data_IF_752549900971
#
_entry.id   IF_752549900971
#
_cell.length_a   1.000
_cell.length_b   1.000
_cell.length_c   1.000
_cell.angle_alpha   90.00
_cell.angle_beta   90.00
_cell.angle_gamma   90.00
#
_symmetry.space_group_name_H-M   'P 1'
#
loop_
_entity.id
_entity.type
_entity.pdbx_description
1 polymer ?
#
# COMPACT_ATOMS: atom_id res chain seq x y z
N UNK A 1 13.73 15.76 -4.01
CA UNK A 1 13.22 16.24 -3.03
C UNK A 1 12.09 15.13 -3.16
N UNK A 2 11.36 14.11 -2.48
CA UNK A 2 10.01 13.50 -2.54
C UNK A 2 8.95 14.42 -2.06
N UNK A 3 7.99 14.56 -2.85
CA UNK A 3 6.89 14.98 -2.44
C UNK A 3 5.83 14.56 -2.54
N UNK A 4 4.64 14.52 -1.85
CA UNK A 4 3.83 13.42 -1.43
C UNK A 4 3.41 12.81 -2.77
N UNK A 5 3.22 13.40 -3.86
CA UNK A 5 2.97 13.33 -5.15
C UNK A 5 3.60 12.01 -5.82
N UNK A 6 4.67 12.21 -5.69
CA UNK A 6 6.20 11.55 -6.03
C UNK A 6 6.11 10.08 -5.55
N UNK A 7 5.82 10.16 -3.86
CA UNK A 7 5.74 9.05 -3.07
C UNK A 7 4.47 7.74 -3.89
N UNK A 8 3.46 8.50 -3.92
CA UNK A 8 2.09 7.73 -4.34
C UNK A 8 2.01 7.47 -5.70
N UNK A 9 2.96 8.27 -6.64
CA UNK A 9 3.13 7.56 -7.73
C UNK A 9 4.22 6.44 -7.85
N UNK A 10 5.34 6.76 -7.13
CA UNK A 10 6.43 5.34 -6.93
C UNK A 10 5.31 4.10 -6.54
N UNK A 11 4.53 4.35 -5.32
CA UNK A 11 3.90 3.10 -5.08
C UNK A 11 2.81 2.63 -5.78
N UNK A 12 1.94 3.37 -6.81
CA UNK A 12 0.99 3.12 -7.44
C UNK A 12 1.61 2.39 -8.71
N UNK A 13 2.57 2.71 -9.53
CA UNK A 13 3.54 2.47 -10.34
C UNK A 13 4.05 0.99 -9.64
N UNK A 14 4.46 1.01 -9.16
CA UNK A 14 4.94 -0.37 -8.33
C UNK A 14 4.10 -1.64 -7.71
N UNK A 15 3.08 -1.12 -7.62
CA UNK A 15 1.47 -1.73 -7.27
C UNK A 15 1.27 -2.68 -8.61
N UNK A 16 1.09 -1.60 -9.36
CA UNK A 16 0.69 -1.72 -11.06
C UNK A 16 1.63 -2.79 -11.16
N UNK A 17 2.78 -2.44 -11.41
CA UNK A 17 3.95 -3.45 -12.43
C UNK A 17 3.61 -5.17 -11.69
N UNK A 18 3.15 -5.04 -10.37
CA UNK A 18 3.24 -6.47 -10.07
C UNK A 18 1.60 -6.61 -9.98
N UNK A 19 1.07 -6.25 -10.11
CA UNK A 19 -0.34 -6.32 -10.73
C UNK A 19 -1.29 -7.10 -9.61
N UNK A 20 -0.72 -6.23 -8.23
CA UNK A 20 -1.63 -5.77 -6.64
C UNK A 20 -2.19 -4.80 -6.70
N UNK A 21 -2.96 -4.48 -7.85
CA UNK A 21 -3.84 -3.00 -7.33
C UNK A 21 -5.00 -3.12 -6.62
N UNK A 22 -5.57 -4.35 -7.31
CA UNK A 22 -6.75 -4.84 -6.43
C UNK A 22 -6.31 -5.01 -4.97
N UNK A 23 -5.57 -5.76 -4.33
CA UNK A 23 -4.94 -6.33 -3.21
C UNK A 23 -4.59 -5.07 -2.70
N UNK A 24 -3.77 -4.05 -3.17
CA UNK A 24 -3.31 -3.02 -2.66
C UNK A 24 -5.03 -1.85 -2.19
N UNK A 25 -5.77 -1.75 -3.07
CA UNK A 25 -6.73 -0.73 -2.71
C UNK A 25 -7.20 -1.46 -1.92
N UNK A 26 -7.45 -2.71 -1.51
CA UNK A 26 -8.32 -3.31 -0.57
C UNK A 26 -7.76 -2.98 0.66
N UNK A 27 -6.61 -3.93 0.73
CA UNK A 27 -5.49 -3.25 1.82
C UNK A 27 -5.58 -1.93 2.62
N UNK A 28 -5.47 -0.76 1.62
CA UNK A 28 -5.44 0.38 2.27
C UNK A 28 -7.45 0.37 2.54
N UNK A 29 -8.42 0.03 2.01
CA UNK A 29 -9.65 -0.08 2.69
C UNK A 29 -9.48 -0.12 4.22
N UNK A 30 -8.87 -1.43 4.45
CA UNK A 30 -8.80 -2.41 5.67
C UNK A 30 -8.17 -0.86 6.62
N UNK A 31 -6.99 -0.83 6.39
CA UNK A 31 -6.49 0.10 7.27
C UNK A 31 -7.21 1.70 7.60
N UNK A 32 -7.51 1.69 6.69
CA UNK A 32 -8.48 3.08 6.85
C UNK A 32 -10.04 2.67 8.15
N UNK A 33 -9.94 1.44 8.14
CA UNK A 33 -11.53 0.68 8.71
C UNK A 33 -10.67 0.32 10.06
N UNK A 34 -8.83 0.15 10.31
CA UNK A 34 -8.83 -0.32 11.19
C UNK A 34 -8.30 0.92 12.38
N UNK A 35 -8.88 0.35 13.68
CA UNK A 35 -8.56 1.29 14.69
C UNK A 35 -7.16 1.75 14.74
N UNK A 36 -6.41 0.88 14.72
CA UNK A 36 -4.77 0.92 14.94
C UNK A 36 -4.38 1.87 13.54
N UNK A 37 -4.80 1.77 12.27
CA UNK A 37 -4.26 2.89 11.93
C UNK A 37 -5.14 4.10 11.23
N UNK A 38 -6.46 4.04 11.62
CA UNK A 38 -7.44 4.72 11.23
C UNK A 38 -6.78 6.38 11.53
N UNK A 39 -5.87 6.83 12.51
CA UNK A 39 -5.81 8.13 12.33
C UNK A 39 -3.78 8.24 12.04
N UNK A 40 -3.24 7.60 11.61
CA UNK A 40 -2.00 7.25 10.62
C UNK A 40 -2.35 8.26 9.59
N UNK A 41 -1.55 8.77 9.02
CA UNK A 41 -1.13 10.14 8.14
C UNK A 41 -1.30 8.73 6.60
N UNK A 42 -2.16 9.65 5.57
CA UNK A 42 -2.55 8.92 4.41
C UNK A 42 -0.72 8.17 3.89
N UNK A 43 0.46 8.97 3.79
CA UNK A 43 1.94 8.90 3.65
C UNK A 43 1.75 7.35 4.49
N UNK A 44 1.88 7.38 5.75
CA UNK A 44 2.61 6.02 5.94
C UNK A 44 1.52 5.05 6.16
N UNK A 45 0.51 5.08 5.72
CA UNK A 45 -0.73 4.31 5.74
C UNK A 45 -0.48 3.28 4.08
N UNK A 46 -0.24 4.03 3.12
CA UNK A 46 0.01 3.59 1.88
C UNK A 46 1.72 2.95 2.04
N UNK A 47 2.32 3.11 2.96
CA UNK A 47 3.22 2.46 2.67
C UNK A 47 3.79 1.17 3.62
N UNK A 48 2.84 1.32 4.90
CA UNK A 48 2.06 0.14 5.50
C UNK A 48 1.55 -0.87 4.20
N UNK A 49 0.51 -0.44 3.78
CA UNK A 49 -0.51 -1.26 2.89
C UNK A 49 0.63 -1.91 1.66
N UNK A 50 1.53 -1.16 0.97
CA UNK A 50 2.63 -1.52 0.25
C UNK A 50 3.14 -2.79 0.67
N UNK A 51 3.81 -2.34 1.85
CA UNK A 51 4.66 -3.57 2.47
C UNK A 51 3.46 -4.68 2.68
N UNK A 52 2.56 -5.15 3.14
CA UNK A 52 1.52 -5.87 3.64
C UNK A 52 1.27 -6.78 2.45
N UNK A 53 1.35 -6.11 0.90
CA UNK A 53 1.33 -6.57 0.00
C UNK A 53 1.77 -7.40 -0.45
N UNK A 54 3.09 -6.80 -0.58
CA UNK A 54 4.27 -7.22 -1.20
C UNK A 54 4.39 -8.41 -0.21
N UNK A 55 4.08 -8.31 1.03
CA UNK A 55 4.71 -10.07 1.66
C UNK A 55 3.53 -10.99 1.31
N UNK A 56 2.29 -10.41 1.20
CA UNK A 56 1.42 -11.56 0.81
C UNK A 56 1.96 -12.01 -0.69
N UNK A 57 2.42 -11.44 -1.80
CA UNK A 57 2.97 -11.89 -2.43
C UNK A 57 3.83 -12.72 -3.03
N UNK A 58 5.00 -12.22 -2.09
CA UNK A 58 6.18 -13.05 -1.98
C UNK A 58 5.50 -14.48 -1.43
N UNK A 59 4.97 -14.24 -0.21
CA UNK A 59 4.31 -15.77 0.48
C UNK A 59 3.43 -16.35 -0.42
N UNK A 60 2.83 -15.81 -1.53
CA UNK A 60 1.86 -16.85 -1.97
C UNK A 60 2.68 -17.48 -3.22
N UNK A 61 4.16 -16.59 -3.59
CA UNK A 61 4.42 -16.85 -4.78
C UNK A 61 5.09 -18.28 -4.29
N UNK A 62 5.35 -19.42 -5.22
CA UNK A 62 5.95 -20.81 -5.36
C UNK A 62 6.68 -20.70 -6.38
#
# INVERSE_FOLDING_TARGET
MGSWEDIFYEVTAEVQSLGLKKQFDQKLKELRDDDKYKYTEVRDRWQVALTLVKEEHEKNKK
#
